data_IF_699044396732
#
_entry.id   IF_699044396732
#
_cell.length_a   1.000
_cell.length_b   1.000
_cell.length_c   1.000
_cell.angle_alpha   90.00
_cell.angle_beta   90.00
_cell.angle_gamma   90.00
#
_symmetry.space_group_name_H-M   'P 1'
#
loop_
_entity.id
_entity.type
_entity.pdbx_description
1 polymer ?
#
# COMPACT_ATOMS: atom_id res chain seq x y z
N UNK A 1 4.17 2.27 -12.68
CA UNK A 1 3.14 1.40 -13.37
C UNK A 1 2.16 1.90 -13.64
N UNK A 2 1.12 2.33 -13.29
CA UNK A 2 -0.26 3.09 -13.42
C UNK A 2 0.03 4.12 -14.86
N UNK A 3 0.87 5.28 -14.00
CA UNK A 3 1.29 6.20 -15.50
C UNK A 3 1.23 5.44 -17.07
N UNK A 4 2.72 4.50 -16.82
CA UNK A 4 3.05 3.83 -18.43
C UNK A 4 2.04 3.05 -18.74
N UNK A 5 1.06 2.38 -17.90
CA UNK A 5 0.13 1.23 -18.62
C UNK A 5 -1.27 1.89 -19.16
N UNK A 6 -1.56 3.20 -18.73
CA UNK A 6 -2.45 4.08 -18.80
C UNK A 6 -2.64 4.85 -20.10
N UNK A 7 -0.89 5.51 -20.85
CA UNK A 7 -0.71 6.22 -21.28
C UNK A 7 -0.62 7.78 -20.42
N UNK A 8 -0.46 7.93 -19.51
CA UNK A 8 -0.19 9.01 -18.50
C UNK A 8 -1.68 9.71 -18.16
N UNK A 9 -2.64 8.68 -17.92
CA UNK A 9 -4.25 9.25 -17.40
C UNK A 9 -4.13 10.11 -16.41
N UNK A 10 -4.61 11.06 -16.39
CA UNK A 10 -4.83 11.41 -15.06
C UNK A 10 -5.86 11.21 -14.10
N UNK A 11 -7.13 10.63 -14.57
CA UNK A 11 -7.84 9.81 -13.52
C UNK A 11 -7.65 9.02 -13.57
N UNK A 12 -6.92 7.73 -13.85
CA UNK A 12 -5.94 6.29 -13.43
C UNK A 12 -5.38 6.48 -12.42
N UNK A 13 -4.51 7.33 -12.24
CA UNK A 13 -3.44 8.36 -11.10
C UNK A 13 -3.82 8.42 -10.09
N UNK A 14 -5.23 9.66 -10.11
CA UNK A 14 -5.85 10.03 -9.00
C UNK A 14 -6.85 9.26 -8.00
N UNK A 15 -7.14 7.71 -9.16
CA UNK A 15 -7.67 6.44 -8.18
C UNK A 15 -6.69 6.17 -7.76
N UNK A 16 -5.94 5.47 -8.25
CA UNK A 16 -4.72 4.64 -7.82
C UNK A 16 -4.27 5.85 -6.74
N UNK A 17 -3.84 7.01 -6.57
CA UNK A 17 -3.44 8.02 -5.70
C UNK A 17 -4.50 7.89 -4.16
N UNK A 18 -5.45 7.43 -4.46
CA UNK A 18 -6.80 7.34 -3.58
C UNK A 18 -6.60 6.38 -2.58
N UNK A 19 -6.53 5.37 -3.57
CA UNK A 19 -6.46 3.73 -3.13
C UNK A 19 -4.97 3.89 -1.90
N UNK A 20 -4.00 4.18 -2.57
CA UNK A 20 -2.20 4.19 -1.27
C UNK A 20 -2.52 4.69 -0.63
N UNK A 21 -3.57 5.99 -0.54
CA UNK A 21 -3.17 7.36 0.04
C UNK A 21 -3.94 6.54 1.72
N UNK A 22 -5.35 6.04 1.21
CA UNK A 22 -6.06 5.12 2.05
C UNK A 22 -5.76 3.72 2.75
N UNK A 23 -4.66 3.38 2.27
CA UNK A 23 -4.16 2.16 2.47
C UNK A 23 -2.88 3.02 3.91
N UNK A 24 -2.19 4.12 3.14
CA UNK A 24 -0.91 4.52 4.14
C UNK A 24 -2.06 5.08 5.44
N UNK A 25 -2.80 5.66 5.35
CA UNK A 25 -3.86 6.31 6.60
C UNK A 25 -4.05 4.59 7.29
N UNK A 26 -4.42 4.11 6.68
CA UNK A 26 -4.95 2.76 7.56
C UNK A 26 -4.17 1.94 8.38
N UNK A 27 -2.83 1.72 7.72
CA UNK A 27 -1.40 1.25 7.99
C UNK A 27 -0.79 2.36 9.21
N UNK A 28 -0.86 3.22 8.44
CA UNK A 28 -0.51 4.07 10.22
C UNK A 28 -1.07 4.45 10.99
N UNK A 29 -2.54 4.21 11.48
CA UNK A 29 -3.23 3.84 12.43
C UNK A 29 -3.25 2.77 13.18
N UNK A 30 -2.83 1.81 12.55
CA UNK A 30 -2.35 0.28 13.22
C UNK A 30 -1.03 0.63 13.89
N UNK A 31 -0.21 1.05 13.35
CA UNK A 31 1.30 1.46 13.99
C UNK A 31 1.78 2.63 15.14
N UNK A 32 0.43 3.60 14.76
CA UNK A 32 0.53 4.74 16.25
C UNK A 32 -0.75 5.00 16.65
N UNK A 33 -0.42 5.25 17.29
CA UNK A 33 -2.05 5.57 18.86
C UNK A 33 -2.33 7.08 18.16
N UNK A 34 -1.15 7.73 18.01
CA UNK A 34 -1.96 9.27 17.07
C UNK A 34 -1.07 9.61 15.84
N UNK A 35 -1.56 9.15 15.07
CA UNK A 35 -0.58 9.00 13.75
C UNK A 35 -0.73 10.73 13.19
N UNK A 36 0.12 11.23 12.81
CA UNK A 36 0.19 12.49 11.98
C UNK A 36 -0.88 12.32 10.81
N UNK A 37 -1.84 13.31 10.66
CA UNK A 37 -2.74 14.10 9.85
C UNK A 37 -1.67 13.64 8.31
N UNK A 38 -2.10 12.84 7.51
CA UNK A 38 -1.70 12.92 6.01
C UNK A 38 -2.45 13.89 5.21
N UNK A 39 -2.04 15.51 5.25
CA UNK A 39 -2.31 16.77 5.11
C UNK A 39 -1.44 17.98 4.56
N UNK A 40 -1.44 18.75 3.93
CA UNK A 40 -1.00 19.61 3.49
C UNK A 40 0.69 18.74 2.87
N UNK A 41 1.65 19.40 3.44
CA UNK A 41 2.91 19.46 2.81
C UNK A 41 3.20 17.76 2.46
N UNK A 42 2.40 16.57 3.73
CA UNK A 42 3.00 15.30 3.41
C UNK A 42 1.95 14.59 2.14
N UNK A 43 1.06 15.35 2.48
CA UNK A 43 0.22 14.71 1.04
C UNK A 43 0.72 15.18 -0.79
N UNK A 44 1.13 16.31 -0.13
CA UNK A 44 1.85 16.89 -0.92
C UNK A 44 3.11 16.12 -1.80
N UNK A 45 4.06 15.43 -0.31
CA UNK A 45 5.26 14.95 -0.77
C UNK A 45 5.12 13.09 -0.85
N UNK A 46 3.84 12.62 -0.88
CA UNK A 46 3.40 11.25 -1.00
C UNK A 46 3.06 11.73 -2.50
N UNK A 47 2.06 12.51 -3.11
CA UNK A 47 1.94 12.85 -4.37
C UNK A 47 3.08 12.54 -5.62
N UNK A 48 4.56 13.34 -5.07
CA UNK A 48 5.47 14.01 -6.05
C UNK A 48 6.41 12.22 -5.49
N UNK A 49 5.95 11.54 -4.73
CA UNK A 49 6.66 10.62 -4.59
C UNK A 49 5.72 9.25 -5.21
N UNK A 50 4.74 9.27 -5.67
CA UNK A 50 4.16 8.42 -6.22
C UNK A 50 4.27 8.76 -8.12
N UNK A 51 4.89 10.37 -8.07
CA UNK A 51 4.54 10.68 -9.62
C UNK A 51 6.41 10.30 -10.24
N UNK A 52 7.04 10.37 -9.20
CA UNK A 52 8.59 11.41 -9.15
C UNK A 52 9.73 9.74 -8.36
N UNK A 53 10.88 9.73 -8.91
CA UNK A 53 11.62 9.26 -7.78
C UNK A 53 12.14 7.83 -8.36
N UNK A 54 12.64 7.46 -7.58
CA UNK A 54 13.24 5.62 -8.10
C UNK A 54 12.43 4.91 -8.24
N UNK A 55 10.95 5.20 -7.28
CA UNK A 55 9.94 3.43 -7.23
C UNK A 55 9.00 4.04 -8.41
N UNK A 56 8.39 5.27 -9.01
CA UNK A 56 8.25 5.70 -9.73
C UNK A 56 8.32 5.19 -10.94
N UNK A 57 9.97 5.67 -11.31
CA UNK A 57 10.69 5.34 -12.08
C UNK A 57 10.54 3.29 -12.52
N UNK A 58 11.31 3.00 -11.35
CA UNK A 58 11.31 1.66 -11.74
C UNK A 58 9.64 0.78 -12.11
N UNK A 59 8.79 1.66 -11.62
CA UNK A 59 7.49 0.87 -12.13
C UNK A 59 7.25 1.40 -13.24
N UNK A 60 7.50 2.27 -13.78
CA UNK A 60 7.19 3.03 -15.44
C UNK A 60 7.64 2.12 -16.20
N UNK A 61 9.47 1.78 -15.50
CA UNK A 61 10.12 1.09 -16.26
C UNK A 61 9.80 -0.52 -16.83
N UNK A 62 9.57 -1.21 -15.07
CA UNK A 62 8.83 -2.48 -15.77
C UNK A 62 7.44 -2.65 -16.40
N UNK A 63 6.99 -1.59 -16.74
CA UNK A 63 5.58 -1.45 -17.24
C UNK A 63 5.61 -1.28 -18.76
N UNK A 64 6.98 -0.27 -19.20
CA UNK A 64 7.09 -0.73 -20.46
C UNK A 64 8.04 -1.74 -21.05
N UNK A 65 8.31 -3.02 -20.41
CA UNK A 65 9.13 -3.93 -20.63
C UNK A 65 10.54 -3.42 -20.65
N UNK A 66 11.04 -2.25 -20.45
CA UNK A 66 12.42 -2.03 -20.45
C UNK A 66 13.39 -2.20 -19.02
N UNK A 67 12.72 -2.54 -18.11
CA UNK A 67 13.68 -3.78 -16.81
C UNK A 67 12.48 -5.10 -16.99
N UNK A 68 13.43 -5.65 -16.26
CA UNK A 68 12.29 -7.23 -15.79
C UNK A 68 12.54 -7.01 -14.35
N UNK A 69 11.35 -7.86 -13.89
CA UNK A 69 11.89 -8.77 -12.08
C UNK A 69 12.65 -9.50 -11.48
N UNK A 70 13.64 -9.79 -12.69
CA UNK A 70 14.65 -10.90 -12.40
C UNK A 70 16.01 -10.04 -12.00
N UNK A 71 16.07 -8.32 -12.79
CA UNK A 71 17.10 -7.31 -12.04
C UNK A 71 17.02 -7.13 -10.59
N UNK A 72 16.28 -7.25 -10.21
CA UNK A 72 15.76 -7.36 -8.60
C UNK A 72 15.29 -6.01 -8.08
N UNK A 73 16.03 -5.68 -6.90
CA UNK A 73 15.61 -4.28 -6.61
C UNK A 73 16.35 -3.54 -5.93
N UNK A 74 18.26 -3.79 -6.82
CA UNK A 74 18.89 -3.07 -7.19
C UNK A 74 19.54 -2.86 -7.97
N UNK A 75 19.56 -1.86 -9.06
CA UNK A 75 19.79 -1.03 -10.34
C UNK A 75 21.04 -0.62 -10.75
N UNK A 76 21.77 -1.13 -11.45
CA UNK A 76 23.15 -0.40 -11.08
C UNK A 76 23.09 1.26 -12.21
N UNK A 77 23.43 1.57 -11.17
CA UNK A 77 23.62 3.28 -11.78
C UNK A 77 22.40 3.97 -11.07
N UNK A 78 21.47 3.49 -11.03
CA UNK A 78 20.17 4.03 -10.18
C UNK A 78 20.12 3.91 -8.65
N UNK A 79 20.81 2.79 -7.80
CA UNK A 79 20.67 2.03 -6.66
C UNK A 79 19.54 1.50 -6.40
N UNK A 80 19.47 0.97 -4.99
CA UNK A 80 18.49 0.40 -4.46
C UNK A 80 16.98 1.05 -4.39
N UNK A 81 16.18 0.18 -5.09
CA UNK A 81 14.48 0.71 -5.01
C UNK A 81 13.94 0.18 -3.95
N UNK A 82 14.09 0.89 -2.64
CA UNK A 82 13.18 0.95 -1.50
C UNK A 82 11.77 0.35 -1.55
N UNK A 83 11.15 0.96 -2.26
CA UNK A 83 9.71 0.32 -2.65
C UNK A 83 9.58 -0.90 -2.45
N UNK A 84 10.64 -1.58 -3.26
CA UNK A 84 9.90 -3.13 -3.30
C UNK A 84 10.28 -3.74 -2.17
N UNK A 85 11.49 -3.43 -1.64
CA UNK A 85 11.21 -3.99 -0.35
C UNK A 85 10.75 -3.48 0.86
N UNK A 86 10.15 -2.14 0.66
CA UNK A 86 8.80 -1.60 1.55
C UNK A 86 7.28 -2.55 1.35
N UNK A 87 7.39 -2.73 0.14
CA UNK A 87 6.00 -3.59 -0.29
C UNK A 87 6.21 -4.97 0.49
N UNK A 88 7.50 -5.86 0.33
CA UNK A 88 7.58 -7.00 1.35
C UNK A 88 7.41 -6.85 2.36
N UNK A 89 7.87 -6.01 3.30
CA UNK A 89 7.69 -5.33 4.31
C UNK A 89 6.58 -5.36 5.31
N UNK A 90 5.93 -4.60 4.67
CA UNK A 90 4.49 -4.52 5.13
C UNK A 90 3.57 -5.34 4.81
N UNK A 91 3.63 -5.99 3.15
CA UNK A 91 3.04 -7.54 3.41
C UNK A 91 3.28 -8.49 4.56
N UNK A 92 4.61 -8.79 4.96
CA UNK A 92 4.41 -9.72 6.09
C UNK A 92 4.37 -9.22 7.15
N UNK A 93 4.51 -8.11 7.75
CA UNK A 93 4.26 -7.69 8.75
C UNK A 93 2.33 -7.52 8.97
N UNK A 94 1.76 -7.17 8.11
CA UNK A 94 0.37 -6.98 7.94
C UNK A 94 -0.69 -8.59 7.53
N UNK A 95 0.29 -9.55 7.51
CA UNK A 95 -0.13 -10.99 7.16
C UNK A 95 0.30 -11.68 8.34
N UNK A 96 0.61 -11.19 9.63
CA UNK A 96 0.65 -11.61 10.80
C UNK A 96 -0.72 -12.46 11.23
N UNK A 97 -0.59 -13.64 11.48
CA UNK A 97 -1.77 -14.62 12.16
C UNK A 97 -2.16 -14.18 13.33
N UNK A 98 -1.45 -13.49 14.52
CA UNK A 98 -1.44 -13.31 15.85
C UNK A 98 -2.63 -11.64 15.45
N UNK A 99 -2.79 -11.52 14.35
CA UNK A 99 -3.51 -9.77 14.78
C UNK A 99 -5.06 -9.43 13.24
N UNK A 100 -6.03 -9.44 13.89
CA UNK A 100 -6.92 -9.27 13.13
C UNK A 100 -8.03 -8.10 13.53
N UNK A 101 -8.13 -7.47 12.30
CA UNK A 101 -9.14 -6.07 12.61
C UNK A 101 -10.87 -6.75 11.59
N UNK A 102 -11.69 -6.03 11.99
CA UNK A 102 -13.12 -6.63 11.56
C UNK A 102 -12.97 -5.30 10.47
N UNK A 103 -13.30 -6.26 9.48
CA UNK A 103 -13.48 -6.17 8.01
C UNK A 103 -14.81 -5.04 7.87
N UNK A 104 -14.79 -3.93 7.35
CA UNK A 104 -16.11 -2.76 7.84
C UNK A 104 -17.15 -2.64 6.93
N UNK A 105 -17.15 -3.50 5.66
CA UNK A 105 -18.37 -4.17 5.02
C UNK A 105 -18.88 -5.77 5.40
N UNK A 106 -18.43 -7.06 5.36
CA UNK A 106 -18.47 -7.77 5.91
C UNK A 106 -18.54 -8.34 7.25
N UNK A 107 -18.03 -7.54 8.34
CA UNK A 107 -18.13 -7.32 9.61
C UNK A 107 -17.08 -8.92 9.97
N UNK A 108 -16.31 -9.59 9.18
CA UNK A 108 -15.38 -10.36 9.48
C UNK A 108 -13.99 -10.22 10.07
N UNK A 109 -13.69 -10.63 11.05
CA UNK A 109 -12.23 -10.85 11.07
C UNK A 109 -10.89 -11.32 10.03
N UNK A 110 -10.21 -10.42 9.44
CA UNK A 110 -9.42 -10.75 8.68
C UNK A 110 -8.02 -9.92 9.12
N UNK A 111 -6.98 -10.78 8.14
CA UNK A 111 -5.44 -10.07 8.63
C UNK A 111 -5.53 -8.54 8.06
N UNK A 112 -4.65 -7.32 8.55
CA UNK A 112 -4.78 -6.39 8.48
C UNK A 112 -4.15 -6.26 6.59
N UNK A 113 -3.67 -6.96 6.09
CA UNK A 113 -3.61 -7.09 4.55
C UNK A 113 -4.53 -7.11 3.93
N UNK A 114 -5.79 -7.87 4.23
CA UNK A 114 -7.13 -7.85 3.25
C UNK A 114 -7.60 -6.85 3.11
N UNK A 115 -7.42 -5.39 3.80
CA UNK A 115 -7.85 -4.43 3.50
C UNK A 115 -6.52 -3.44 2.78
N UNK A 116 -5.82 -3.94 2.45
CA UNK A 116 -4.80 -3.45 1.65
C UNK A 116 -4.61 -3.63 0.36
N UNK A 117 -5.44 -4.19 -0.98
CA UNK A 117 -5.40 -4.78 -2.02
C UNK A 117 -4.17 -3.92 -2.71
N UNK A 118 -4.04 -3.14 -2.95
CA UNK A 118 -3.02 -2.39 -3.79
C UNK A 118 -1.46 -2.71 -3.21
N UNK A 119 -1.01 -2.92 -2.25
CA UNK A 119 -0.42 -3.55 -1.39
C UNK A 119 -0.34 -5.17 -1.75
N UNK A 120 -1.50 -5.61 -1.62
CA UNK A 120 -1.49 -7.28 -1.69
C UNK A 120 -1.27 -6.99 -3.41
N UNK A 121 -1.25 -6.73 -4.29
CA UNK A 121 -1.54 -7.00 -6.12
C UNK A 121 -0.07 -6.31 -5.72
N UNK A 122 0.67 -5.26 -5.37
CA UNK A 122 1.91 -4.80 -5.88
C UNK A 122 3.07 -5.93 -5.10
N UNK A 123 2.45 -7.07 -4.18
CA UNK A 123 3.39 -8.06 -3.56
C UNK A 123 3.19 -9.48 -4.47
N UNK A 124 2.48 -9.15 -4.68
CA UNK A 124 2.10 -10.40 -6.04
C UNK A 124 3.14 -10.30 -7.38
N UNK A 125 2.80 -8.98 -7.67
CA UNK A 125 4.25 -8.62 -9.04
C UNK A 125 5.07 -8.52 -8.25
N UNK A 126 5.46 -7.80 -7.54
CA UNK A 126 7.27 -7.40 -7.36
C UNK A 126 7.92 -8.91 -6.13
N UNK A 127 7.29 -9.44 -5.70
CA UNK A 127 7.71 -10.57 -4.98
C UNK A 127 7.92 -11.56 -5.07
N UNK A 128 6.20 -11.86 -5.28
CA UNK A 128 5.68 -13.48 -5.62
C UNK A 128 6.08 -13.60 -7.22
N UNK A 129 6.42 -12.49 -8.09
CA UNK A 129 5.94 -12.83 -9.17
C UNK A 129 5.02 -13.53 -9.91
N UNK A 130 4.03 -13.64 -9.67
CA UNK A 130 2.38 -14.49 -9.95
C UNK A 130 1.87 -13.70 -10.87
N UNK A 131 1.60 -12.25 -10.78
CA UNK A 131 0.47 -11.25 -11.61
C UNK A 131 1.64 -10.56 -12.80
N UNK A 132 1.61 -10.36 -13.62
CA UNK A 132 2.03 -9.09 -14.37
C UNK A 132 1.69 -7.82 -13.95
N UNK A 133 2.64 -6.89 -14.46
CA UNK A 133 2.46 -5.76 -14.19
C UNK A 133 1.16 -4.87 -14.77
N UNK A 134 0.51 -5.18 -15.63
CA UNK A 134 -1.03 -4.68 -16.31
C UNK A 134 -1.99 -4.99 -14.91
N UNK A 135 -1.94 -6.25 -13.73
CA UNK A 135 -2.61 -6.73 -12.70
C UNK A 135 -2.56 -5.19 -12.01
N UNK A 136 -2.46 -4.51 -12.12
CA UNK A 136 -2.25 -2.69 -11.29
C UNK A 136 -3.59 -2.53 -11.19
N UNK A 137 -3.76 -2.48 -13.09
CA UNK A 137 -4.68 -2.17 -13.61
C UNK A 137 -6.25 -3.09 -13.25
N UNK A 138 -6.12 -3.76 -13.18
CA UNK A 138 -6.96 -4.46 -12.87
C UNK A 138 -8.01 -4.31 -10.80
N UNK A 139 -6.72 -3.98 -10.18
CA UNK A 139 -7.51 -3.56 -8.77
C UNK A 139 -7.25 -2.31 -8.47
N UNK A 140 -6.99 -1.56 -9.47
CA UNK A 140 -7.54 -0.08 -9.20
C UNK A 140 -8.91 -0.28 -10.14
N UNK A 141 -9.80 -1.22 -10.96
CA UNK A 141 -11.15 -0.94 -11.26
C UNK A 141 -11.78 -2.21 -10.58
N UNK A 142 -11.27 -2.47 -9.40
CA UNK A 142 -12.16 -3.99 -8.81
C UNK A 142 -12.82 -2.89 -8.23
N UNK A 143 -14.09 -3.06 -8.38
CA UNK A 143 -15.36 -2.78 -7.95
C UNK A 143 -15.85 -2.91 -6.40
N UNK A 144 -15.56 -4.45 -6.03
CA UNK A 144 -15.56 -4.70 -5.36
C UNK A 144 -14.11 -4.69 -3.77
N UNK A 145 -13.70 -3.89 -3.73
CA UNK A 145 -12.25 -3.04 -3.30
C UNK A 145 -13.35 -2.00 -2.56
N UNK A 146 -13.27 -2.10 -1.03
CA UNK A 146 -13.91 -1.37 -0.13
C UNK A 146 -13.11 0.41 -0.85
N UNK A 147 -14.41 1.29 -0.59
CA UNK A 147 -14.19 2.43 -0.84
C UNK A 147 -13.00 3.13 -0.21
N UNK A 148 -11.90 3.98 -0.98
CA UNK A 148 -10.87 4.57 0.28
C UNK A 148 -11.48 5.49 1.17
N UNK A 149 -12.91 5.93 1.37
CA UNK A 149 -13.40 6.63 2.13
C UNK A 149 -13.71 5.74 3.50
N UNK A 150 -14.72 4.29 3.40
CA UNK A 150 -14.76 3.93 4.20
C UNK A 150 -13.06 3.34 4.88
N UNK A 151 -12.53 2.91 4.24
CA UNK A 151 -11.13 2.41 5.01
C UNK A 151 -10.51 3.88 6.09
N UNK A 152 -10.84 4.74 5.35
CA UNK A 152 -10.52 6.15 6.32
C UNK A 152 -10.94 6.33 6.92
N UNK A 153 -12.37 6.21 7.33
CA UNK A 153 -14.07 6.51 8.49
C UNK A 153 -13.10 5.42 9.33
N UNK A 154 -12.84 4.05 9.11
CA UNK A 154 -12.73 2.98 9.93
C UNK A 154 -11.35 3.12 10.41
N UNK A 155 -10.05 3.88 10.11
CA UNK A 155 -9.29 3.82 10.07
C UNK A 155 -8.96 5.11 11.37
N UNK A 156 -10.05 5.98 11.43
CA UNK A 156 -10.54 7.44 12.26
C UNK A 156 -11.09 7.02 13.81
N UNK A 157 -11.95 6.02 13.66
CA UNK A 157 -13.55 5.74 14.05
C UNK A 157 -12.88 4.16 15.22
N UNK A 158 -11.85 3.97 15.00
CA UNK A 158 -11.34 2.40 15.85
C UNK A 158 -10.46 2.86 16.16
N UNK A 159 -10.06 3.12 17.88
CA UNK A 159 -8.79 2.22 18.17
C UNK A 159 -8.20 1.12 17.32
N UNK A 160 -7.76 1.11 16.21
CA UNK A 160 -7.05 0.60 15.67
C UNK A 160 -5.39 0.05 15.79
N UNK A 161 -4.74 0.79 16.65
CA UNK A 161 -3.97 0.81 16.70
C UNK A 161 -3.26 -0.69 17.38
N UNK A 162 -2.31 -1.14 17.09
CA UNK A 162 -1.86 -2.69 17.19
C UNK A 162 -0.50 -2.76 17.65
N UNK A 163 -0.03 -2.55 18.85
CA UNK A 163 1.41 -2.22 19.26
C UNK A 163 1.96 -3.26 18.88
N UNK A 164 1.39 -4.84 19.29
CA UNK A 164 2.18 -6.24 18.63
C UNK A 164 2.40 -6.14 17.53
N UNK A 165 2.44 -5.63 16.38
CA UNK A 165 2.58 -5.50 15.48
C UNK A 165 4.21 -5.08 15.62
N UNK A 166 4.68 -3.89 15.98
CA UNK A 166 5.97 -3.86 16.38
C UNK A 166 6.53 -4.51 17.52
N UNK A 167 5.93 -5.66 18.11
CA UNK A 167 6.37 -6.36 19.28
C UNK A 167 6.46 -5.85 20.13
N UNK A 168 5.52 -4.85 20.76
CA UNK A 168 5.51 -4.27 21.54
C UNK A 168 4.53 -4.99 22.82
N UNK A 169 4.40 -4.93 23.87
CA UNK A 169 3.41 -5.55 24.52
C UNK A 169 2.12 -4.80 24.00
N UNK A 170 0.83 -5.23 24.67
CA UNK A 170 -0.50 -5.13 24.14
C UNK A 170 -0.48 -3.77 24.98
N UNK A 171 -0.81 -2.31 24.81
CA UNK A 171 -0.83 -1.47 25.74
C UNK A 171 -2.13 -1.48 26.65
N UNK A 172 -1.59 -1.61 27.79
CA UNK A 172 -3.04 -1.71 29.05
C UNK A 172 -3.96 -0.56 28.63
N UNK A 173 -5.16 -1.35 28.47
CA UNK A 173 -6.32 -0.82 28.29
C UNK A 173 -6.75 -0.36 29.63
N UNK A 174 -6.20 1.16 29.99
CA UNK A 174 -6.72 1.56 31.07
C UNK A 174 -8.42 1.73 30.59
N UNK A 175 -8.88 0.93 32.05
CA UNK A 175 -9.94 0.78 32.25
C UNK A 175 -10.56 2.34 32.90
#
# INVERSE_FOLDING_TARGET
MVAALTNESATSKAVYFSLCTSEMIYITHLLAEEPERLSGPLLADTYVTLLKGRNAWYGHKLAKAELTLEMGDSIKGKGTIQGVSAVNAFYELLSQGSISVTHPETKKHVAPVELCPILKTLYKILIKRELGTSSILEAIRDESMSDPRERIEMAQRQSLYRPSLLGLPKGDIKL
#
